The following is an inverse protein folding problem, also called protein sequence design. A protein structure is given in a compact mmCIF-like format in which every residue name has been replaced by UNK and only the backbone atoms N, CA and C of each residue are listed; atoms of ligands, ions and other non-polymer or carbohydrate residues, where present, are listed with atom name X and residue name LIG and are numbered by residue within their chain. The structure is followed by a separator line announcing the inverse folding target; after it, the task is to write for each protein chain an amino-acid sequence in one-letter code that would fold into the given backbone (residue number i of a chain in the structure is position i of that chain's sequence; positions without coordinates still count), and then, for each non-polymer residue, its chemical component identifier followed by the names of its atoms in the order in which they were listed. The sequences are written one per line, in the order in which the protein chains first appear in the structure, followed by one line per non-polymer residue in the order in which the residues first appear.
data_IF_060130283340
#
_entry.id   IF_060130283340
#
_cell.length_a   1.000
_cell.length_b   1.000
_cell.length_c   1.000
_cell.angle_alpha   90.00
_cell.angle_beta   90.00
_cell.angle_gamma   90.00
#
_symmetry.space_group_name_H-M   'P 1'
#
loop_
_entity.id
_entity.type
_entity.pdbx_description
1 polymer ?
#
# COMPACT_ATOMS: atom_id res chain seq x y z
N UNK A 1 -9.60 -8.24 15.26
CA UNK A 1 -8.76 -9.84 14.67
C UNK A 1 -8.58 -9.87 12.98
N UNK A 2 -7.30 -9.24 12.90
CA UNK A 2 -6.93 -9.78 11.11
C UNK A 2 -6.64 -11.30 11.12
N UNK A 3 -7.04 -11.93 9.63
CA UNK A 3 -7.08 -13.23 9.15
C UNK A 3 -6.34 -13.22 8.38
N UNK A 4 -5.73 -14.36 7.82
CA UNK A 4 -4.49 -14.60 6.67
C UNK A 4 -5.95 -14.11 5.58
N UNK A 5 -5.08 -13.88 4.35
CA UNK A 5 -6.35 -13.78 3.33
C UNK A 5 -7.24 -12.44 3.88
N UNK A 6 -7.57 -12.17 4.42
CA UNK A 6 -8.69 -10.51 4.56
C UNK A 6 -8.16 -9.83 4.30
N UNK A 7 -9.58 -9.20 3.07
CA UNK A 7 -9.17 -7.98 2.39
C UNK A 7 -10.08 -6.78 3.16
N UNK A 8 -8.83 -5.88 3.50
CA UNK A 8 -9.16 -4.64 4.05
C UNK A 8 -9.15 -3.48 3.57
N UNK A 9 -9.87 -2.44 4.08
CA UNK A 9 -9.34 -0.83 3.56
C UNK A 9 -8.26 -0.16 4.55
N UNK A 10 -6.94 0.26 4.11
CA UNK A 10 -6.39 1.19 5.32
C UNK A 10 -6.26 2.39 4.54
N UNK A 11 -6.25 3.92 5.52
CA UNK A 11 -6.14 4.93 5.39
C UNK A 11 -5.09 5.73 6.07
N UNK A 12 -3.88 6.36 5.26
CA UNK A 12 -3.29 7.04 5.99
C UNK A 12 -2.23 7.99 4.80
N UNK A 13 -1.35 8.46 5.82
CA UNK A 13 0.05 9.65 4.65
C UNK A 13 0.87 8.63 4.37
N UNK A 14 1.24 9.01 3.48
CA UNK A 14 2.45 8.03 2.23
C UNK A 14 3.73 8.88 2.83
N UNK A 15 4.46 8.34 3.96
CA UNK A 15 5.44 9.02 4.49
C UNK A 15 6.84 8.23 4.00
N UNK A 16 6.86 7.04 2.84
CA UNK A 16 7.77 6.78 2.31
C UNK A 16 7.34 5.68 0.63
N UNK A 17 8.24 5.64 -0.19
CA UNK A 17 7.96 5.16 -1.66
C UNK A 17 9.24 4.44 -1.88
N UNK A 18 9.33 3.27 -1.39
CA UNK A 18 10.43 2.32 -1.99
C UNK A 18 10.59 1.45 -2.93
N UNK A 19 10.87 2.03 -4.31
CA UNK A 19 10.96 1.49 -5.73
C UNK A 19 11.98 0.15 -5.69
N UNK A 20 11.35 -0.61 -6.91
CA UNK A 20 12.01 -1.86 -6.93
C UNK A 20 11.69 -2.18 -8.50
N UNK A 21 12.41 -3.47 -8.84
CA UNK A 21 12.27 -3.81 -10.11
C UNK A 21 12.62 -5.48 -10.03
N UNK A 22 11.51 -5.95 -10.52
CA UNK A 22 11.79 -7.21 -10.43
C UNK A 22 12.79 -7.83 -11.34
N UNK A 23 12.78 -9.51 -11.22
CA UNK A 23 14.39 -9.94 -12.32
C UNK A 23 13.75 -9.44 -13.71
N UNK A 24 12.33 -9.37 -13.78
CA UNK A 24 11.92 -9.73 -15.37
C UNK A 24 11.90 -7.90 -16.23
N UNK A 25 12.67 -6.84 -14.94
CA UNK A 25 12.29 -5.46 -15.10
C UNK A 25 10.93 -4.82 -14.60
N UNK A 26 10.16 -5.49 -14.65
CA UNK A 26 8.49 -5.17 -13.96
C UNK A 26 9.00 -4.14 -12.63
N UNK A 27 8.36 -2.44 -12.45
CA UNK A 27 8.51 -1.42 -10.89
C UNK A 27 7.48 -2.21 -10.82
N UNK A 28 8.08 -2.02 -9.02
CA UNK A 28 7.14 -2.50 -7.84
C UNK A 28 7.57 -1.11 -6.85
N UNK A 29 6.54 -1.03 -6.05
CA UNK A 29 7.08 -0.36 -4.73
C UNK A 29 6.60 -1.28 -3.60
N UNK A 30 7.33 -0.68 -2.60
CA UNK A 30 6.99 -0.59 -1.07
C UNK A 30 6.54 0.89 -0.22
N UNK A 31 5.61 1.30 -0.10
CA UNK A 31 4.70 2.34 0.43
C UNK A 31 4.25 2.04 1.74
N UNK A 32 5.27 2.95 2.29
CA UNK A 32 5.05 3.22 3.75
C UNK A 32 3.47 4.12 4.07
N UNK A 33 2.83 3.81 4.74
CA UNK A 33 1.40 4.45 4.75
C UNK A 33 0.97 4.58 6.41
N UNK A 34 1.02 6.27 7.39
CA UNK A 34 1.18 5.85 8.67
C UNK A 34 -0.53 6.93 8.66
N UNK A 35 -0.74 6.57 9.86
CA UNK A 35 -1.71 7.59 10.61
C UNK A 35 -1.07 8.21 12.03
N UNK A 36 -2.47 8.33 13.02
CA UNK A 36 -1.61 8.76 14.35
C UNK A 36 -0.71 7.84 15.05
N UNK A 37 -0.77 6.49 15.08
CA UNK A 37 -0.90 5.84 15.41
C UNK A 37 0.44 4.50 15.19
N UNK A 38 0.02 4.17 13.82
CA UNK A 38 0.92 3.34 13.23
C UNK A 38 1.65 3.48 12.03
N UNK A 39 2.24 2.30 11.35
CA UNK A 39 2.73 2.75 10.02
C UNK A 39 2.59 1.11 9.16
N UNK A 40 2.03 1.12 8.27
CA UNK A 40 2.35 -0.37 7.33
C UNK A 40 2.75 -0.08 5.94
N UNK A 41 3.43 -0.98 5.84
CA UNK A 41 4.42 -1.54 4.83
C UNK A 41 3.20 -1.78 3.71
N UNK A 42 3.09 -0.98 2.72
CA UNK A 42 2.09 -1.46 1.29
C UNK A 42 3.02 -2.20 -0.10
N UNK A 43 3.12 -3.18 0.02
CA UNK A 43 3.51 -3.69 -1.72
C UNK A 43 2.49 -3.69 -2.45
N UNK A 44 2.88 -2.66 -3.27
CA UNK A 44 2.07 -2.64 -4.51
C UNK A 44 3.21 -3.42 -5.72
N UNK A 45 2.78 -4.52 -6.15
CA UNK A 45 3.20 -5.19 -7.04
C UNK A 45 2.85 -4.84 -8.36
N UNK A 46 3.51 -5.05 -9.76
CA UNK A 46 3.94 -4.61 -10.77
C UNK A 46 2.30 -4.22 -11.57
N UNK A 47 1.57 -4.93 -11.25
CA UNK A 47 0.09 -4.86 -12.17
C UNK A 47 -0.98 -3.74 -11.38
N UNK A 48 -0.68 -3.76 -9.95
CA UNK A 48 -1.03 -2.67 -9.17
C UNK A 48 0.14 -1.28 -9.19
N UNK A 49 1.09 -0.95 -9.50
CA UNK A 49 1.91 -0.45 -9.60
C UNK A 49 1.98 0.31 -11.35
N UNK A 50 1.14 -0.20 -12.24
CA UNK A 50 1.48 0.54 -13.61
C UNK A 50 0.37 1.20 -13.05
N UNK A 51 -1.11 0.78 -12.88
CA UNK A 51 -2.10 1.64 -12.46
C UNK A 51 -2.50 2.72 -12.10
N UNK A 52 -1.74 2.75 -10.79
CA UNK A 52 -1.70 3.36 -9.45
C UNK A 52 -0.45 4.31 -9.12
N UNK A 53 0.94 3.75 -8.98
CA UNK A 53 1.73 4.40 -9.24
C UNK A 53 2.04 5.67 -9.00
N UNK A 54 1.07 6.82 -9.81
CA UNK A 54 1.77 8.06 -10.09
C UNK A 54 0.35 8.43 -8.77
N UNK A 55 -0.29 8.00 -7.95
CA UNK A 55 -0.77 7.97 -6.65
C UNK A 55 0.29 7.97 -5.57
N UNK A 56 1.43 6.82 -5.45
CA UNK A 56 2.01 6.87 -4.70
C UNK A 56 3.31 7.67 -4.29
N UNK A 57 3.21 8.70 -4.00
CA UNK A 57 4.20 9.66 -3.72
C UNK A 57 3.99 10.11 -2.32
N UNK A 58 5.16 10.87 -1.83
CA UNK A 58 5.28 11.33 -0.48
C UNK A 58 4.43 12.41 -0.16
N UNK A 59 3.92 12.75 0.77
CA UNK A 59 2.65 13.57 1.43
C UNK A 59 1.32 12.89 0.53
N UNK A 60 1.23 11.88 -0.28
CA UNK A 60 -0.20 11.80 -0.59
C UNK A 60 -0.97 11.23 0.62
N UNK A 61 -2.23 11.57 0.45
CA UNK A 61 -2.91 11.13 1.35
C UNK A 61 -3.97 10.00 0.61
N UNK A 62 -3.50 8.68 0.99
CA UNK A 62 -4.09 7.22 -0.03
C UNK A 62 -5.37 6.56 0.75
N UNK A 63 -6.46 5.65 0.33
CA UNK A 63 -6.88 4.74 0.89
C UNK A 63 -6.51 3.54 0.08
N UNK A 64 -5.90 2.26 0.42
CA UNK A 64 -5.63 1.16 0.21
C UNK A 64 -6.19 0.32 0.49
N UNK A 65 -6.99 -0.48 -0.50
CA UNK A 65 -7.74 -1.97 -0.46
C UNK A 65 -6.98 -2.88 -0.24
N UNK A 66 -6.55 -4.06 0.15
CA UNK A 66 -5.55 -4.43 0.23
C UNK A 66 -5.99 -5.84 0.91
N UNK A 67 -5.05 -7.46 0.40
CA UNK A 67 -5.06 -8.15 1.46
C UNK A 67 -3.65 -8.65 2.22
N UNK A 68 -4.05 -8.53 3.37
CA UNK A 68 -3.06 -9.18 4.84
C UNK A 68 -2.82 -10.82 4.51
N UNK A 69 -1.59 -10.76 4.06
CA UNK A 69 -0.68 -11.83 3.87
C UNK A 69 -0.04 -12.31 4.82
N UNK A 70 -0.58 -13.10 5.73
CA UNK A 70 0.26 -14.02 7.24
C UNK A 70 0.63 -15.56 6.89
N UNK A 71 0.86 -15.68 5.38
CA UNK A 71 1.86 -16.73 5.20
C UNK A 71 2.74 -17.18 5.54
N UNK A 72 3.69 -16.25 5.71
CA UNK A 72 4.96 -16.08 6.22
C UNK A 72 5.48 -15.88 7.71
N UNK A 73 5.40 -16.79 8.24
CA UNK A 73 5.02 -16.67 9.97
C UNK A 73 6.13 -16.02 11.02
N UNK A 74 7.01 -15.25 10.00
CA UNK A 74 7.64 -13.80 10.78
C UNK A 74 7.05 -12.10 10.08
N UNK A 75 6.35 -12.66 9.00
CA UNK A 75 6.18 -11.22 8.24
C UNK A 75 4.57 -10.90 8.08
N UNK A 76 3.98 -9.89 8.52
CA UNK A 76 2.33 -9.30 8.02
C UNK A 76 3.18 -8.56 6.65
N UNK A 77 2.36 -9.15 5.58
CA UNK A 77 2.33 -8.29 3.92
C UNK A 77 0.79 -8.02 4.04
N UNK A 78 1.03 -6.29 3.73
CA UNK A 78 0.25 -6.19 3.53
C UNK A 78 -0.41 -5.55 1.84
N UNK A 79 -1.04 -6.49 0.54
CA UNK A 79 -0.84 -6.69 -1.11
C UNK A 79 -1.72 -5.49 -1.26
N UNK A 80 -1.11 -4.33 -1.84
CA UNK A 80 -2.03 -3.52 -2.30
C UNK A 80 -2.85 -4.41 -3.80
N UNK A 81 -4.37 -4.16 -3.64
CA UNK A 81 -5.42 -4.57 -4.79
C UNK A 81 -5.87 -3.26 -5.93
N UNK A 82 -6.23 -1.75 -4.95
CA UNK A 82 -6.68 -0.74 -5.60
C UNK A 82 -5.84 0.47 -4.70
N UNK A 83 -6.11 1.56 -5.19
CA UNK A 83 -5.76 2.74 -4.76
C UNK A 83 -6.30 3.95 -5.06
N UNK A 84 -7.25 4.70 -3.57
CA UNK A 84 -8.03 5.00 -4.10
C UNK A 84 -7.23 6.99 -3.56
N UNK A 85 -7.14 7.91 -3.82
CA UNK A 85 -7.21 9.18 -2.94
C UNK A 85 -8.53 10.10 -2.33
N UNK A 86 -8.35 9.71 -1.37
CA UNK A 86 -9.57 10.82 -0.57
C UNK A 86 -9.83 12.07 -0.67
N UNK A 87 -11.42 12.00 -1.44
CA UNK A 87 -11.21 13.95 -1.40
C UNK A 87 -11.59 14.56 0.01
N UNK A 88 -10.40 15.36 0.18
CA UNK A 88 -9.86 15.63 1.49
C UNK A 88 -10.52 17.77 1.67
N UNK A 89 -11.36 18.15 0.46
CA UNK A 89 -11.40 19.35 0.77
C UNK A 89 -12.84 19.57 1.99
N UNK A 90 -12.61 20.22 2.64
CA UNK A 90 -13.47 20.73 3.75
C UNK A 90 -14.23 21.80 3.28
N UNK A 91 -15.49 21.69 3.13
CA UNK A 91 -16.46 22.51 3.07
C UNK A 91 -16.89 23.47 4.50
#
# INVERSE_FOLDING_TARGET
EITDGRVVTVGGLVTGVARKVTKRGDTWAIVSLEDLDASVEVMVFPKAYSLMGPYCSQDAVLLVRGRVDLSDENELKFIAMDITIPDLTSS
#
